data_IF_401568598763
#
_entry.id   IF_401568598763
#
_cell.length_a   1.000
_cell.length_b   1.000
_cell.length_c   1.000
_cell.angle_alpha   90.00
_cell.angle_beta   90.00
_cell.angle_gamma   90.00
#
_symmetry.space_group_name_H-M   'P 1'
#
loop_
_entity.id
_entity.type
_entity.pdbx_description
1 polymer ?
#
# COMPACT_ATOMS: atom_id res chain seq x y z
N UNK A 1 -7.22 31.24 10.40
CA UNK A 1 -7.05 31.30 9.03
C UNK A 1 -5.82 30.42 8.65
N UNK A 2 -4.55 30.50 9.67
CA UNK A 2 -3.78 29.55 8.91
C UNK A 2 -3.67 28.28 9.76
N UNK A 3 -4.17 28.29 11.36
CA UNK A 3 -4.62 27.47 11.61
C UNK A 3 -5.76 26.33 10.88
N UNK A 4 -6.57 27.58 10.16
CA UNK A 4 -7.84 26.52 9.35
C UNK A 4 -6.99 26.07 7.84
N UNK A 5 -6.19 25.95 7.13
CA UNK A 5 -5.40 25.33 6.30
C UNK A 5 -4.07 24.61 6.39
N UNK A 6 -3.68 24.20 7.99
CA UNK A 6 -3.28 23.40 8.43
C UNK A 6 -4.43 22.14 8.78
N UNK A 7 -5.28 22.58 9.23
CA UNK A 7 -6.16 21.18 9.49
C UNK A 7 -7.16 20.87 8.47
N UNK A 8 -7.36 21.57 7.52
CA UNK A 8 -7.75 20.93 5.93
C UNK A 8 -6.83 20.36 5.36
N UNK A 9 -5.30 20.80 5.33
CA UNK A 9 -4.03 19.93 4.43
C UNK A 9 -4.27 18.33 5.38
N UNK A 10 -4.63 18.50 7.10
CA UNK A 10 -3.81 17.52 7.98
C UNK A 10 -5.24 16.47 6.94
N UNK A 11 -6.09 16.71 6.78
CA UNK A 11 -7.56 15.90 6.10
C UNK A 11 -7.60 14.75 4.46
N UNK A 12 -6.02 15.74 4.16
CA UNK A 12 -5.75 14.60 3.06
C UNK A 12 -4.86 13.97 3.47
N UNK A 13 -3.90 13.34 4.42
CA UNK A 13 -3.13 12.90 5.08
C UNK A 13 -3.52 11.88 5.28
N UNK A 14 -3.05 10.55 5.08
CA UNK A 14 -3.27 8.95 5.28
C UNK A 14 -2.05 8.39 5.97
N UNK A 15 -2.37 6.96 6.10
CA UNK A 15 -1.19 6.32 6.74
C UNK A 15 -0.68 5.09 5.98
N UNK A 16 -0.04 4.95 5.62
CA UNK A 16 0.23 3.81 4.73
C UNK A 16 0.74 2.92 5.57
N UNK A 17 0.03 1.20 5.75
CA UNK A 17 1.58 -0.05 6.28
C UNK A 17 1.15 -1.02 5.00
N UNK A 18 2.40 -1.27 4.76
CA UNK A 18 2.81 -2.10 3.82
C UNK A 18 3.97 -3.51 4.57
N UNK A 19 2.70 -4.27 4.03
CA UNK A 19 3.05 -5.51 4.59
C UNK A 19 4.09 -6.06 3.55
N UNK A 20 5.12 -7.05 3.85
CA UNK A 20 5.83 -7.37 2.99
C UNK A 20 7.11 -8.38 3.13
N UNK A 21 7.73 -9.17 2.11
CA UNK A 21 8.88 -10.38 2.78
C UNK A 21 8.03 -11.89 3.10
N UNK A 22 6.71 -11.98 3.68
CA UNK A 22 6.10 -12.62 4.15
C UNK A 22 5.07 -13.22 2.88
N UNK A 23 3.60 -14.10 3.21
CA UNK A 23 3.25 -15.07 1.99
C UNK A 23 2.05 -15.26 2.75
N UNK A 24 0.86 -15.28 1.50
CA UNK A 24 -0.34 -15.80 2.13
C UNK A 24 -1.09 -16.89 2.43
N UNK A 25 -1.17 -17.16 3.32
CA UNK A 25 -1.66 -18.88 3.45
C UNK A 25 -3.22 -18.78 2.77
N UNK A 26 -3.29 -20.48 2.34
CA UNK A 26 -4.35 -20.53 1.55
C UNK A 26 -6.04 -20.27 2.00
N UNK A 27 -6.68 -19.52 0.93
CA UNK A 27 -7.98 -19.37 1.56
C UNK A 27 -8.54 -20.93 2.18
N UNK A 28 -9.50 -21.36 3.13
CA UNK A 28 -10.49 -19.91 3.72
C UNK A 28 -9.40 -19.79 4.68
N UNK A 29 -9.68 -18.30 5.45
CA UNK A 29 -9.22 -18.27 7.12
C UNK A 29 -7.40 -17.57 6.42
N UNK A 30 -7.38 -16.74 5.46
CA UNK A 30 -6.36 -16.19 4.58
C UNK A 30 -5.30 -15.38 5.59
N UNK A 31 -4.32 -15.81 6.09
CA UNK A 31 -3.85 -14.53 6.97
C UNK A 31 -2.11 -14.57 6.18
N UNK A 32 -1.36 -13.11 6.40
CA UNK A 32 -0.19 -12.90 5.86
C UNK A 32 0.87 -13.79 7.25
N UNK A 33 1.73 -14.48 6.66
CA UNK A 33 2.88 -14.63 7.73
C UNK A 33 4.17 -14.79 7.35
N UNK A 34 5.17 -14.90 8.05
CA UNK A 34 6.77 -15.02 8.18
C UNK A 34 7.09 -13.19 7.36
N UNK A 35 6.20 -12.20 7.32
CA UNK A 35 6.65 -11.33 6.70
C UNK A 35 6.75 -10.03 7.99
N UNK A 36 7.45 -8.98 7.32
CA UNK A 36 7.53 -7.64 8.24
C UNK A 36 6.12 -6.53 8.34
N UNK A 37 5.85 -5.71 9.20
CA UNK A 37 4.92 -4.78 8.31
C UNK A 37 6.07 -3.54 9.01
N UNK A 38 5.93 -2.13 7.79
CA UNK A 38 6.57 -0.88 7.61
C UNK A 38 5.32 -0.21 7.83
N UNK A 39 5.40 1.05 8.49
CA UNK A 39 5.01 2.17 8.45
C UNK A 39 4.81 3.58 7.58
N UNK A 40 4.55 4.01 6.74
CA UNK A 40 4.14 5.24 6.11
C UNK A 40 3.92 6.40 6.21
N UNK A 41 3.84 7.32 7.19
CA UNK A 41 2.78 7.83 7.87
C UNK A 41 2.67 9.73 7.62
N UNK A 42 1.58 10.38 7.42
CA UNK A 42 1.32 11.90 6.73
C UNK A 42 1.88 11.25 5.09
N UNK A 43 1.22 10.46 4.86
CA UNK A 43 1.54 10.53 3.34
C UNK A 43 -0.08 11.60 2.84
N UNK A 44 -0.17 12.14 1.53
CA UNK A 44 -0.78 13.07 1.32
C UNK A 44 -1.34 12.12 -0.22
N UNK A 45 -2.90 12.19 -0.17
CA UNK A 45 -3.36 11.37 -0.81
C UNK A 45 -4.14 12.28 -2.08
N UNK A 46 -3.45 13.39 -2.18
CA UNK A 46 -3.57 14.55 -3.62
C UNK A 46 -2.65 14.42 -4.56
N UNK A 47 -1.66 13.68 -3.73
CA UNK A 47 -0.05 13.44 -4.84
C UNK A 47 -0.26 11.57 -4.99
N UNK A 48 -0.46 10.69 -4.09
CA UNK A 48 0.05 9.28 -4.02
C UNK A 48 -0.19 8.82 -5.07
N UNK A 49 0.95 8.76 -5.55
CA UNK A 49 0.63 7.45 -6.74
C UNK A 49 1.49 6.00 -6.69
N UNK A 50 1.34 5.00 -7.86
CA UNK A 50 1.83 3.90 -7.79
C UNK A 50 3.12 4.08 -7.76
N UNK A 51 4.14 5.48 -8.20
CA UNK A 51 5.40 5.52 -8.33
C UNK A 51 6.08 5.86 -6.76
N UNK A 52 5.35 6.46 -6.13
CA UNK A 52 5.37 6.92 -4.13
C UNK A 52 5.62 5.62 -3.65
N UNK A 53 4.75 4.79 -4.26
CA UNK A 53 4.57 3.14 -3.73
C UNK A 53 5.97 2.27 -3.74
N UNK A 54 5.92 2.21 -5.32
CA UNK A 54 7.62 1.90 -5.54
C UNK A 54 8.70 2.16 -4.61
N UNK A 55 8.75 4.00 -4.62
CA UNK A 55 10.02 4.56 -3.42
C UNK A 55 9.71 3.82 -2.45
N UNK A 56 8.75 3.59 -1.68
CA UNK A 56 8.44 3.57 -0.41
C UNK A 56 9.16 1.90 -0.20
N UNK A 57 8.84 1.16 -1.04
CA UNK A 57 9.33 -0.14 -1.30
C UNK A 57 10.71 -0.25 -1.25
N UNK A 58 11.27 0.57 -2.36
CA UNK A 58 12.74 0.57 -2.55
C UNK A 58 13.35 0.82 -1.63
N UNK A 59 12.95 1.91 -0.63
CA UNK A 59 13.57 2.08 1.09
C UNK A 59 13.67 1.41 1.96
N UNK A 60 12.71 0.03 1.80
CA UNK A 60 12.26 -1.28 2.64
C UNK A 60 13.56 -2.47 1.65
N UNK A 61 14.51 -2.05 0.52
CA UNK A 61 15.36 -2.87 0.17
C UNK A 61 14.56 -3.59 -1.35
N UNK A 62 13.41 -3.29 -2.00
CA UNK A 62 13.15 -4.21 -2.59
C UNK A 62 13.13 -3.27 -3.87
N UNK A 63 13.87 -3.78 -4.68
CA UNK A 63 14.95 -2.69 -6.21
C UNK A 63 13.70 -3.23 -6.94
N UNK A 64 12.73 -4.50 -7.68
CA UNK A 64 11.91 -4.99 -8.85
C UNK A 64 12.76 -5.48 -9.41
N UNK A 65 14.46 -5.10 -9.77
CA UNK A 65 15.38 -5.40 -10.38
C UNK A 65 15.43 -6.75 -10.94
N UNK A 66 15.76 -7.55 -10.42
CA UNK A 66 15.59 -9.36 -10.37
C UNK A 66 14.22 -10.03 -10.37
N UNK A 67 13.21 -9.44 -9.51
CA UNK A 67 11.80 -9.80 -9.28
C UNK A 67 10.89 -8.82 -9.37
N UNK A 68 10.01 -8.96 -10.10
CA UNK A 68 8.91 -8.30 -10.40
C UNK A 68 8.15 -8.08 -8.87
N UNK A 69 7.69 -6.81 -8.93
CA UNK A 69 6.97 -6.22 -7.75
C UNK A 69 5.50 -6.17 -7.86
N UNK A 70 4.55 -7.19 -7.29
CA UNK A 70 3.22 -7.48 -7.24
C UNK A 70 2.37 -6.82 -5.69
N UNK A 71 1.89 -5.71 -6.32
CA UNK A 71 1.12 -5.05 -4.68
C UNK A 71 -0.39 -6.01 -4.48
N UNK A 72 -0.92 -5.92 -3.39
CA UNK A 72 -2.07 -5.78 -3.26
C UNK A 72 -2.27 -5.31 -2.23
N UNK A 73 -3.79 -4.59 -2.04
CA UNK A 73 -4.75 -3.95 -1.44
C UNK A 73 -6.09 -4.34 -0.63
N UNK A 74 -5.87 -4.23 0.74
CA UNK A 74 -6.48 -4.77 1.43
C UNK A 74 -8.17 -3.45 1.13
N UNK A 75 -9.13 -3.75 1.15
CA UNK A 75 -10.55 -3.05 0.98
C UNK A 75 -10.45 -2.89 2.56
N UNK A 76 -11.35 -1.63 2.82
CA UNK A 76 -11.59 -1.16 4.40
C UNK A 76 -12.50 -1.79 4.94
N UNK A 77 -12.47 -2.37 5.82
CA UNK A 77 -13.30 -3.09 7.16
C UNK A 77 -13.80 -4.82 5.97
N UNK A 78 -12.87 -5.08 5.38
CA UNK A 78 -12.56 -6.66 4.65
C UNK A 78 -11.98 -7.43 5.66
N UNK A 79 -11.74 -8.64 4.96
CA UNK A 79 -10.99 -9.98 5.36
C UNK A 79 -10.06 -9.95 3.93
N UNK A 80 -8.82 -10.89 4.66
CA UNK A 80 -8.04 -10.84 3.26
C UNK A 80 -8.28 -12.28 2.33
N UNK A 81 -9.60 -12.72 2.77
CA UNK A 81 -10.49 -13.86 2.09
C UNK A 81 -11.11 -13.12 0.91
N UNK A 82 -11.81 -12.07 1.28
CA UNK A 82 -13.06 -11.31 0.98
C UNK A 82 -12.26 -9.90 -0.15
N UNK A 83 -11.57 -9.55 0.60
CA UNK A 83 -11.01 -7.96 0.29
C UNK A 83 -9.59 -7.56 -0.11
N UNK A 84 -9.03 -9.05 -0.25
CA UNK A 84 -7.25 -8.68 -1.11
C UNK A 84 -7.71 -8.47 -2.57
N UNK A 85 -7.47 -7.41 -3.05
CA UNK A 85 -7.26 -7.47 -4.27
C UNK A 85 -5.67 -6.91 -4.71
N UNK A 86 -5.77 -7.74 -6.36
CA UNK A 86 -4.31 -7.24 -6.79
C UNK A 86 -4.19 -5.42 -7.34
N UNK A 87 -3.76 -5.12 -6.87
CA UNK A 87 -3.10 -3.08 -7.32
C UNK A 87 -3.06 -3.60 -8.82
N UNK A 88 -3.52 -4.02 -9.92
CA UNK A 88 -3.48 -3.70 -11.17
C UNK A 88 -3.03 -2.59 -11.39
N UNK A 89 -2.04 -2.00 -12.29
CA UNK A 89 -1.97 -1.22 -13.42
C UNK A 89 -2.78 -1.34 -14.42
N UNK A 90 -3.45 -0.43 -14.60
CA UNK A 90 -4.61 -0.18 -15.97
C UNK A 90 -3.75 -0.32 -16.98
N UNK A 91 -3.53 -1.35 -17.60
CA UNK A 91 -3.17 -1.56 -19.50
C UNK A 91 -3.58 -0.10 -19.61
N UNK A 92 -2.40 0.74 -20.03
CA UNK A 92 -2.89 1.71 -20.97
C UNK A 92 -4.42 1.11 -22.29
N UNK A 93 -5.67 1.05 -22.16
CA UNK A 93 -6.15 0.30 -23.60
C UNK A 93 -5.45 0.64 -24.62
N UNK A 94 -5.01 0.03 -25.36
CA UNK A 94 -3.87 0.27 -26.75
C UNK A 94 -5.11 0.57 -27.58
#
# INVERSE_FOLDING_TARGET
>A
MECDKEYEFARHLFTIRIHHGGAFLRFPDREYVGGAEDIFDRVDIDVFSVFDLDQMVLQLGYTGKNEPLFYHYLSPMSTLDDGLFPLSCDEDDR
#
